data_IF_483404977251
#
_entry.id   IF_483404977251
#
_cell.length_a   1.000
_cell.length_b   1.000
_cell.length_c   1.000
_cell.angle_alpha   90.00
_cell.angle_beta   90.00
_cell.angle_gamma   90.00
#
_symmetry.space_group_name_H-M   'P 1'
#
loop_
_entity.id
_entity.type
_entity.pdbx_description
1 polymer ?
#
# COMPACT_ATOMS: atom_id res chain seq x y z
N UNK A 1 27.40 53.31 9.52
CA UNK A 1 26.79 53.31 8.51
C UNK A 1 26.97 52.00 7.99
N UNK A 2 26.39 50.92 7.63
CA UNK A 2 26.32 49.80 6.92
C UNK A 2 25.29 50.26 5.90
N UNK A 3 25.55 50.13 4.39
CA UNK A 3 25.00 50.26 3.08
C UNK A 3 24.56 48.69 3.03
N UNK A 4 22.93 48.62 2.86
CA UNK A 4 22.29 47.45 2.59
C UNK A 4 22.44 47.62 1.04
N UNK A 5 22.86 46.47 0.11
CA UNK A 5 23.04 46.50 -1.21
C UNK A 5 21.06 45.65 -1.47
N UNK A 6 20.81 46.47 -2.44
CA UNK A 6 19.29 46.14 -3.03
C UNK A 6 19.33 45.00 -4.47
N UNK A 7 19.83 43.90 -3.86
CA UNK A 7 19.33 43.48 -5.13
C UNK A 7 18.24 43.17 -5.43
N UNK A 8 17.84 43.56 -6.98
CA UNK A 8 16.72 43.20 -7.45
C UNK A 8 16.65 41.90 -7.72
N UNK A 9 15.22 41.10 -7.32
CA UNK A 9 14.34 40.06 -7.09
C UNK A 9 14.21 40.33 -8.67
N UNK A 10 14.15 39.36 -9.82
CA UNK A 10 13.42 39.00 -10.99
C UNK A 10 12.37 38.09 -10.40
N UNK A 11 11.45 38.42 -10.76
CA UNK A 11 10.12 37.28 -10.58
C UNK A 11 10.64 36.40 -11.73
N UNK A 12 10.46 35.47 -11.00
CA UNK A 12 10.63 33.83 -11.84
C UNK A 12 8.95 33.56 -12.48
N UNK A 13 8.79 33.87 -13.60
CA UNK A 13 7.59 33.30 -14.30
C UNK A 13 7.42 31.63 -14.33
N UNK A 14 6.71 31.37 -12.93
CA UNK A 14 6.55 29.86 -12.77
C UNK A 14 5.40 30.05 -14.20
N UNK A 15 5.76 29.19 -15.29
CA UNK A 15 4.51 28.92 -15.90
C UNK A 15 3.87 28.06 -15.43
N UNK A 16 2.45 28.41 -15.28
CA UNK A 16 1.17 27.39 -14.60
C UNK A 16 0.88 25.99 -16.03
N UNK A 17 1.96 25.52 -15.07
CA UNK A 17 1.40 23.87 -15.45
C UNK A 17 -0.05 23.49 -14.96
N UNK A 18 -0.82 23.49 -16.07
CA UNK A 18 -2.29 23.47 -16.24
C UNK A 18 -2.41 22.24 -15.39
N UNK A 19 -2.37 21.84 -14.37
CA UNK A 19 -2.89 20.02 -14.37
C UNK A 19 -4.22 20.31 -14.34
N UNK A 20 -4.25 19.37 -15.54
CA UNK A 20 -6.00 18.94 -16.05
C UNK A 20 -6.36 17.92 -14.81
N UNK A 21 -7.27 18.74 -13.99
CA UNK A 21 -7.83 17.78 -12.45
C UNK A 21 -8.96 17.04 -13.48
N UNK A 22 -8.64 15.81 -13.47
CA UNK A 22 -8.96 14.45 -14.38
C UNK A 22 -10.71 14.25 -13.28
N UNK A 23 -11.21 15.44 -13.52
CA UNK A 23 -12.44 14.78 -12.79
C UNK A 23 -13.08 14.08 -13.51
N UNK A 24 -12.86 12.91 -13.65
CA UNK A 24 -13.57 11.64 -14.23
C UNK A 24 -13.28 11.63 -15.84
N UNK A 25 -12.75 10.96 -16.54
CA UNK A 25 -12.61 10.72 -17.93
C UNK A 25 -14.03 10.62 -18.91
N UNK A 26 -13.96 12.08 -19.41
CA UNK A 26 -15.28 11.82 -20.53
C UNK A 26 -15.19 11.20 -21.15
N UNK A 27 -15.26 9.93 -21.42
CA UNK A 27 -14.56 9.35 -22.98
C UNK A 27 -14.45 7.90 -22.43
N UNK A 28 -14.17 6.74 -23.83
CA UNK A 28 -13.94 5.67 -22.82
C UNK A 28 -11.83 5.29 -22.68
N UNK A 29 -11.66 6.04 -21.69
CA UNK A 29 -10.23 5.44 -21.61
C UNK A 29 -9.99 4.64 -20.46
N UNK A 30 -9.50 3.59 -20.72
CA UNK A 30 -9.11 2.37 -20.06
C UNK A 30 -8.63 3.27 -18.31
N UNK A 31 -9.58 2.80 -17.27
CA UNK A 31 -8.80 3.39 -15.82
C UNK A 31 -7.36 2.95 -15.64
N UNK A 32 -6.94 2.25 -15.98
CA UNK A 32 -5.38 1.43 -15.96
C UNK A 32 -4.37 2.53 -16.73
N UNK A 33 -5.49 3.53 -17.89
CA UNK A 33 -4.15 4.02 -18.54
C UNK A 33 -3.63 5.46 -17.51
N UNK A 34 -4.53 5.62 -16.67
CA UNK A 34 -3.86 6.78 -15.86
C UNK A 34 -2.48 6.53 -14.97
N UNK A 35 -1.88 5.78 -14.86
CA UNK A 35 -1.10 4.34 -14.02
C UNK A 35 -0.08 4.87 -15.58
N UNK A 36 -0.69 4.05 -16.57
CA UNK A 36 0.43 4.18 -17.77
C UNK A 36 1.26 5.38 -17.76
N UNK A 37 0.60 6.61 -17.76
CA UNK A 37 0.69 7.99 -17.87
C UNK A 37 1.64 8.48 -16.80
N UNK A 38 1.13 8.03 -15.46
CA UNK A 38 2.44 8.26 -14.24
C UNK A 38 3.37 7.56 -14.58
N UNK A 39 3.20 6.40 -14.88
CA UNK A 39 4.78 5.95 -14.95
C UNK A 39 5.52 6.60 -16.45
N UNK A 40 4.68 7.06 -17.06
CA UNK A 40 6.30 7.79 -18.33
C UNK A 40 6.04 8.62 -17.70
N UNK A 41 5.18 9.98 -16.90
CA UNK A 41 5.65 11.26 -16.57
C UNK A 41 6.73 10.65 -15.39
N UNK A 42 7.00 10.00 -14.82
CA UNK A 42 7.67 9.76 -13.88
C UNK A 42 9.07 9.45 -14.59
N UNK A 43 9.40 8.72 -16.05
CA UNK A 43 10.21 8.08 -17.07
C UNK A 43 11.08 9.24 -17.49
N UNK A 44 10.07 10.40 -18.03
CA UNK A 44 10.34 11.26 -19.44
C UNK A 44 10.70 12.07 -18.30
N UNK A 45 10.17 12.95 -16.91
CA UNK A 45 10.32 14.57 -16.62
C UNK A 45 11.00 14.12 -14.91
N UNK A 46 10.86 13.20 -14.20
CA UNK A 46 11.36 13.07 -12.87
C UNK A 46 12.55 13.05 -12.84
N UNK A 47 13.17 13.57 -11.81
CA UNK A 47 14.53 14.28 -11.42
C UNK A 47 14.83 12.50 -10.63
N UNK A 48 16.23 12.81 -11.07
CA UNK A 48 16.86 11.43 -10.81
C UNK A 48 17.68 12.00 -9.68
N UNK A 49 17.70 10.81 -8.62
CA UNK A 49 18.33 10.72 -7.42
C UNK A 49 18.46 9.31 -7.15
N UNK A 50 19.91 9.54 -6.30
CA UNK A 50 20.67 8.18 -5.09
C UNK A 50 19.42 7.83 -4.41
N UNK A 51 19.13 7.09 -4.02
CA UNK A 51 18.59 6.45 -2.91
C UNK A 51 19.54 5.77 -1.89
N UNK A 52 19.13 5.33 -0.43
CA UNK A 52 20.13 3.95 0.22
C UNK A 52 20.22 2.81 -0.19
N UNK A 53 19.68 2.34 -1.35
CA UNK A 53 20.23 1.41 -2.12
C UNK A 53 20.95 1.28 -3.26
N UNK A 54 21.37 2.42 -3.24
CA UNK A 54 22.59 2.82 -4.26
C UNK A 54 22.04 2.27 -6.33
N UNK A 55 20.95 2.31 -6.38
CA UNK A 55 20.05 1.92 -7.29
C UNK A 55 20.11 3.29 -8.63
N UNK A 56 19.74 4.04 -7.56
CA UNK A 56 19.17 5.24 -7.57
C UNK A 56 17.58 5.39 -8.75
N UNK A 57 17.05 6.37 -8.91
CA UNK A 57 15.70 6.37 -9.01
C UNK A 57 15.28 7.83 -9.83
N UNK A 58 14.53 7.65 -11.12
CA UNK A 58 13.43 8.60 -10.95
C UNK A 58 12.57 8.84 -10.70
N UNK A 59 11.86 10.36 -10.26
CA UNK A 59 11.27 10.51 -8.80
C UNK A 59 10.48 11.91 -8.83
N UNK A 60 9.17 12.15 -8.94
CA UNK A 60 8.04 13.24 -8.91
C UNK A 60 7.59 13.47 -7.13
N UNK A 61 7.17 14.63 -6.74
CA UNK A 61 6.69 14.98 -5.78
C UNK A 61 5.37 15.43 -5.82
N UNK A 62 5.27 14.12 -5.55
CA UNK A 62 3.13 13.78 -5.25
C UNK A 62 2.66 13.35 -6.66
N UNK A 63 1.84 12.77 -6.57
CA UNK A 63 0.26 12.23 -7.86
C UNK A 63 -0.72 11.86 -6.84
N UNK A 64 -1.34 11.24 -7.84
CA UNK A 64 -2.81 11.19 -7.49
C UNK A 64 -3.47 10.20 -8.76
N UNK A 65 -4.24 8.77 -8.39
CA UNK A 65 -5.24 8.29 -9.06
C UNK A 65 -5.68 7.90 -8.60
N UNK A 66 -7.04 7.94 -9.26
CA UNK A 66 -8.55 7.48 -9.15
C UNK A 66 -9.70 6.50 -9.54
N UNK A 67 -9.68 5.23 -8.90
CA UNK A 67 -10.56 4.17 -9.47
C UNK A 67 -11.99 4.18 -9.42
N UNK A 68 -13.13 3.77 -9.84
CA UNK A 68 -14.27 3.64 -9.72
C UNK A 68 -14.40 2.26 -9.03
N UNK A 69 -14.86 1.60 -8.13
CA UNK A 69 -14.89 0.40 -7.87
C UNK A 69 -16.59 -0.31 -7.80
N UNK A 70 -17.21 0.89 -8.04
CA UNK A 70 -18.41 0.26 -8.28
C UNK A 70 -18.52 -1.29 -8.88
N UNK A 71 -19.76 -2.00 -8.79
CA UNK A 71 -19.96 -2.92 -9.66
C UNK A 71 -18.72 -4.48 -9.28
N UNK A 72 -17.99 -4.26 -8.65
CA UNK A 72 -16.91 -4.94 -8.13
C UNK A 72 -15.45 -4.63 -9.05
N UNK A 73 -15.42 -3.94 -9.77
CA UNK A 73 -14.41 -3.43 -10.77
C UNK A 73 -12.70 -3.17 -9.86
N UNK A 74 -11.39 -3.31 -10.29
CA UNK A 74 -10.72 -3.43 -9.46
C UNK A 74 -9.75 -2.99 -10.15
N UNK A 75 -8.84 -1.92 -9.35
CA UNK A 75 -7.54 -1.40 -10.23
C UNK A 75 -6.43 -2.57 -10.27
N UNK A 76 -6.56 -3.27 -11.15
CA UNK A 76 -5.88 -4.56 -11.25
C UNK A 76 -5.01 -4.60 -12.66
N UNK A 77 -3.92 -4.50 -12.69
CA UNK A 77 -3.44 -4.31 -13.88
C UNK A 77 -3.29 -5.28 -15.37
N UNK A 78 -3.61 -5.05 -16.10
CA UNK A 78 -3.97 -5.72 -17.27
C UNK A 78 -2.73 -5.17 -18.28
N UNK A 79 -1.34 -4.85 -18.13
CA UNK A 79 -0.66 -4.83 -19.38
C UNK A 79 0.72 -5.69 -18.42
N UNK A 80 0.61 -5.64 -17.39
CA UNK A 80 1.44 -7.27 -16.66
C UNK A 80 0.63 -8.06 -15.43
N UNK A 81 1.17 -9.13 -15.53
CA UNK A 81 0.07 -10.14 -14.52
C UNK A 81 0.45 -9.34 -13.04
N UNK A 82 -0.35 -9.20 -12.30
CA UNK A 82 -0.23 -8.82 -10.80
C UNK A 82 -0.88 -10.36 -10.62
N UNK A 83 0.31 -10.58 -9.11
CA UNK A 83 -0.10 -11.53 -8.64
C UNK A 83 -0.81 -11.32 -6.89
N UNK A 84 -2.30 -11.02 -7.69
CA UNK A 84 -3.42 -10.61 -6.81
C UNK A 84 -3.86 -11.43 -5.21
N UNK A 85 -3.29 -13.00 -5.95
CA UNK A 85 -3.52 -13.81 -4.36
C UNK A 85 -2.25 -14.06 -3.63
N UNK A 86 -1.21 -13.09 -3.89
CA UNK A 86 0.16 -12.86 -3.32
C UNK A 86 -0.24 -11.64 -2.48
N UNK A 87 -0.70 -10.82 -3.21
CA UNK A 87 -1.09 -9.62 -2.50
C UNK A 87 -2.56 -9.77 -1.48
N UNK A 88 -3.29 -10.30 -1.42
CA UNK A 88 -4.32 -10.68 -0.75
C UNK A 88 -3.56 -11.60 0.39
N UNK A 89 -3.25 -12.47 0.40
CA UNK A 89 -2.38 -13.01 1.39
C UNK A 89 -1.58 -12.47 2.23
N UNK A 90 -0.96 -11.28 2.06
CA UNK A 90 -0.76 -10.19 2.25
C UNK A 90 -1.40 -9.36 3.51
N UNK A 91 -2.27 -8.86 2.71
CA UNK A 91 -3.72 -7.84 3.36
C UNK A 91 -4.02 -8.85 4.78
N UNK A 92 -4.48 -10.08 4.40
CA UNK A 92 -5.31 -10.55 5.53
C UNK A 92 -3.87 -11.37 6.63
N UNK A 93 -2.82 -11.27 5.91
CA UNK A 93 -1.97 -11.52 7.25
C UNK A 93 -1.67 -10.15 7.97
N UNK A 94 -1.57 -9.14 7.39
CA UNK A 94 -1.98 -7.42 8.14
C UNK A 94 -2.74 -7.48 9.09
N UNK A 95 -4.33 -8.11 8.66
CA UNK A 95 -5.31 -7.82 9.52
C UNK A 95 -5.54 -8.94 10.34
N UNK A 96 -4.03 -9.87 10.49
CA UNK A 96 -4.20 -10.88 12.20
C UNK A 96 -2.93 -10.20 12.83
N UNK A 97 -2.78 -9.19 12.89
CA UNK A 97 -1.69 -8.04 13.68
C UNK A 97 -0.16 -8.87 14.04
N UNK A 98 -0.14 -10.13 12.78
CA UNK A 98 1.06 -10.84 13.66
C UNK A 98 1.90 -9.98 12.23
N UNK A 99 3.43 -10.26 13.12
CA UNK A 99 4.97 -9.33 13.20
C UNK A 99 5.75 -10.68 12.19
N UNK A 100 5.35 -12.13 12.37
CA UNK A 100 6.44 -12.91 12.00
C UNK A 100 5.51 -13.78 10.67
N UNK A 101 6.75 -13.25 9.49
CA UNK A 101 6.48 -13.71 7.99
C UNK A 101 5.92 -15.17 7.99
N UNK A 102 6.40 -15.82 8.77
CA UNK A 102 6.62 -17.65 8.97
C UNK A 102 4.73 -17.97 8.10
N UNK A 103 3.71 -17.44 8.45
CA UNK A 103 2.59 -17.59 8.36
C UNK A 103 2.65 -17.65 6.38
N UNK A 104 2.96 -16.28 6.07
CA UNK A 104 3.28 -15.85 4.75
C UNK A 104 4.30 -16.95 3.78
N UNK A 105 5.25 -17.38 4.56
CA UNK A 105 6.36 -18.25 4.05
C UNK A 105 5.76 -19.57 3.41
N UNK A 106 4.85 -20.49 4.68
CA UNK A 106 4.10 -21.42 4.29
C UNK A 106 2.92 -21.11 3.16
N UNK A 107 2.56 -20.29 2.59
CA UNK A 107 1.40 -19.82 2.10
C UNK A 107 2.17 -19.57 0.40
N UNK A 108 3.60 -19.75 0.26
CA UNK A 108 4.47 -19.35 -1.00
C UNK A 108 4.66 -17.50 -1.20
N UNK A 109 4.44 -17.22 -0.14
CA UNK A 109 4.63 -15.21 -0.14
C UNK A 109 6.19 -15.23 -0.05
N UNK A 110 6.55 -14.25 -0.65
CA UNK A 110 7.67 -14.17 -0.47
C UNK A 110 8.34 -12.43 -0.37
N UNK A 111 7.24 -11.74 -0.08
CA UNK A 111 7.40 -10.22 -0.02
C UNK A 111 8.10 -9.59 0.87
N UNK A 112 8.77 -10.14 1.94
CA UNK A 112 8.72 -10.05 3.07
C UNK A 112 10.27 -10.82 3.42
N UNK A 113 10.68 -12.03 2.99
CA UNK A 113 11.91 -12.60 3.11
C UNK A 113 13.05 -11.95 3.16
N UNK A 114 13.37 -10.97 2.50
CA UNK A 114 14.92 -10.29 2.32
C UNK A 114 15.03 -9.70 3.80
N UNK A 115 14.09 -8.64 4.46
CA UNK A 115 14.16 -8.29 5.29
C UNK A 115 14.94 -9.02 6.93
N UNK A 116 14.18 -9.77 7.30
CA UNK A 116 14.51 -10.39 8.66
C UNK A 116 15.80 -11.59 8.24
N UNK A 117 15.79 -12.01 6.78
CA UNK A 117 17.22 -12.75 6.54
C UNK A 117 18.58 -11.47 6.44
N UNK A 118 18.65 -10.30 5.98
CA UNK A 118 19.15 -8.84 6.38
C UNK A 118 19.80 -9.29 7.43
N UNK A 119 18.49 -9.14 8.77
CA UNK A 119 19.04 -9.14 10.22
C UNK A 119 19.68 -10.44 10.33
N UNK A 120 19.04 -11.38 10.01
CA UNK A 120 19.74 -12.47 10.35
C UNK A 120 21.46 -12.50 10.12
N UNK A 121 21.77 -12.77 9.09
CA UNK A 121 23.26 -12.37 8.86
C UNK A 121 24.06 -10.84 9.68
N UNK A 122 23.25 -9.94 9.30
CA UNK A 122 23.85 -8.92 9.67
C UNK A 122 24.45 -9.14 11.86
N UNK A 123 23.46 -10.21 12.32
CA UNK A 123 23.53 -10.28 13.91
C UNK A 123 24.21 -11.83 13.80
N UNK A 124 24.26 -12.38 13.03
CA UNK A 124 24.82 -13.77 13.85
C UNK A 124 26.42 -13.92 12.62
N UNK A 125 26.39 -13.27 11.72
CA UNK A 125 27.32 -13.71 10.71
C UNK A 125 27.22 -14.39 9.98
N UNK A 126 26.59 -15.31 10.15
CA UNK A 126 26.11 -16.91 9.42
C UNK A 126 25.81 -16.34 7.97
N UNK A 127 26.19 -16.35 6.91
CA UNK A 127 26.09 -16.38 5.48
C UNK A 127 25.03 -17.67 4.65
N UNK A 128 24.28 -17.63 5.49
CA UNK A 128 23.16 -18.67 4.76
C UNK A 128 22.21 -17.98 3.91
N UNK A 129 22.37 -18.82 2.62
CA UNK A 129 21.26 -18.01 1.88
C UNK A 129 20.03 -17.81 2.03
N UNK A 130 19.34 -17.06 1.10
CA UNK A 130 18.28 -16.66 1.49
C UNK A 130 17.03 -17.76 1.28
N UNK A 131 17.16 -18.96 0.39
CA UNK A 131 16.17 -19.76 0.55
C UNK A 131 16.17 -20.61 1.59
N UNK A 132 17.61 -20.98 2.16
CA UNK A 132 18.14 -21.58 2.93
C UNK A 132 17.18 -21.04 4.30
N UNK A 133 17.57 -19.78 4.16
CA UNK A 133 16.88 -19.13 5.22
C UNK A 133 15.24 -19.45 5.60
N UNK A 134 14.70 -18.88 4.34
CA UNK A 134 13.22 -19.33 4.40
C UNK A 134 12.88 -20.49 4.29
N UNK A 135 13.15 -21.89 4.06
CA UNK A 135 13.31 -23.32 4.49
C UNK A 135 13.24 -23.18 5.68
N UNK A 136 14.20 -22.79 6.88
CA UNK A 136 14.05 -22.83 7.77
C UNK A 136 12.81 -22.65 8.32
N UNK A 137 12.60 -21.28 8.21
CA UNK A 137 11.68 -20.53 9.20
C UNK A 137 10.42 -21.01 8.82
N UNK A 138 10.18 -21.78 7.42
CA UNK A 138 8.86 -22.81 7.17
C UNK A 138 9.01 -24.19 8.29
N UNK A 139 10.62 -24.81 8.46
CA UNK A 139 10.53 -26.06 9.01
C UNK A 139 10.55 -25.55 10.54
N UNK A 140 11.33 -24.94 11.14
CA UNK A 140 11.57 -24.55 12.47
C UNK A 140 10.85 -23.26 12.82
N UNK A 141 9.78 -23.64 14.12
CA UNK A 141 9.11 -22.68 14.65
C UNK A 141 10.12 -21.98 15.74
N UNK A 142 10.67 -22.65 16.61
CA UNK A 142 12.20 -21.77 17.23
C UNK A 142 12.24 -21.02 16.38
N UNK A 143 13.41 -21.01 15.66
CA UNK A 143 14.03 -20.57 14.35
C UNK A 143 13.13 -18.86 14.24
N UNK A 144 11.90 -19.57 13.87
CA UNK A 144 10.71 -18.41 13.02
C UNK A 144 10.76 -17.94 13.82
N UNK A 145 10.26 -18.15 14.97
CA UNK A 145 10.01 -17.09 16.57
C UNK A 145 11.01 -15.98 16.75
N UNK A 146 12.05 -16.47 16.52
CA UNK A 146 13.22 -15.41 16.94
C UNK A 146 14.08 -14.78 15.19
N UNK A 147 13.56 -15.31 14.67
CA UNK A 147 14.45 -14.71 13.50
C UNK A 147 13.22 -14.47 11.99
N UNK A 148 12.17 -14.42 12.39
CA UNK A 148 11.00 -14.12 11.31
C UNK A 148 10.19 -12.82 11.57
N UNK A 149 10.88 -12.35 12.53
CA UNK A 149 9.48 -11.15 13.20
C UNK A 149 10.29 -9.59 12.45
N UNK A 150 8.94 -8.83 11.76
CA UNK A 150 9.21 -7.49 11.25
C UNK A 150 9.51 -6.84 12.15
N UNK A 151 9.38 -6.63 13.25
CA UNK A 151 8.74 -5.71 13.96
C UNK A 151 7.04 -5.18 14.29
N UNK A 152 7.37 -4.07 14.44
CA UNK A 152 5.56 -3.68 14.66
C UNK A 152 5.29 -2.64 13.48
N UNK A 153 5.17 -3.62 12.17
CA UNK A 153 5.08 -3.10 10.97
C UNK A 153 3.65 -3.31 10.62
N UNK A 154 2.69 -2.78 9.63
CA UNK A 154 1.96 -2.34 8.83
C UNK A 154 0.58 -2.97 10.18
N UNK A 155 0.20 -4.31 10.06
CA UNK A 155 -1.21 -5.29 10.57
C UNK A 155 -0.78 -4.84 12.23
N UNK A 156 0.31 -4.85 12.74
CA UNK A 156 0.59 -4.21 14.19
C UNK A 156 0.18 -3.48 14.54
N UNK A 157 0.33 -2.54 13.52
CA UNK A 157 -0.63 -0.89 14.26
C UNK A 157 -1.68 -0.86 13.65
N UNK A 158 -2.48 -1.48 12.59
CA UNK A 158 -3.74 -1.71 12.44
C UNK A 158 -4.60 -2.12 13.40
N UNK A 159 -4.13 -2.95 14.09
CA UNK A 159 -5.57 -4.05 15.28
C UNK A 159 -4.59 -3.98 16.49
N UNK A 160 -3.58 -3.59 16.85
CA UNK A 160 -3.23 -3.54 18.41
C UNK A 160 -1.97 -2.36 18.25
N UNK A 161 -2.42 -1.14 18.06
CA UNK A 161 -1.80 0.19 17.99
C UNK A 161 -1.89 0.67 19.53
N UNK A 162 -0.67 0.75 19.98
CA UNK A 162 -0.19 1.20 21.42
C UNK A 162 -0.87 2.28 21.94
N UNK A 163 -1.21 2.20 23.21
CA UNK A 163 -1.73 3.40 24.44
C UNK A 163 -0.80 3.61 25.57
N UNK A 164 -0.81 4.45 26.18
CA UNK A 164 -0.46 5.02 27.53
C UNK A 164 -1.82 5.45 28.19
N UNK A 165 -1.34 4.81 29.80
CA UNK A 165 -2.29 5.56 30.54
C UNK A 165 -1.73 6.55 31.69
N UNK A 166 -1.70 7.58 31.63
CA UNK A 166 -0.90 7.95 33.27
C UNK A 166 -1.35 7.35 34.22
N UNK A 167 -0.44 7.02 35.09
CA UNK A 167 -0.80 6.71 36.39
C UNK A 167 -0.86 7.70 38.19
N UNK A 168 -1.47 7.67 38.60
CA UNK A 168 -1.69 8.77 39.78
C UNK A 168 0.10 8.49 40.37
N UNK A 169 0.78 7.88 40.59
CA UNK A 169 2.33 7.98 40.41
C UNK A 169 2.89 8.78 39.97
N UNK A 170 2.39 9.57 38.67
CA UNK A 170 3.29 10.08 37.64
C UNK A 170 4.22 9.33 36.53
N UNK A 171 3.85 8.40 36.60
CA UNK A 171 4.27 7.41 35.47
C UNK A 171 3.20 7.14 34.10
N UNK A 172 3.89 6.24 33.42
CA UNK A 172 3.20 5.70 32.22
C UNK A 172 2.85 4.27 32.32
N UNK A 173 1.39 3.96 32.05
CA UNK A 173 1.41 2.40 32.12
C UNK A 173 1.51 2.15 30.43
N UNK A 174 1.22 0.87 30.12
CA UNK A 174 1.20 0.65 28.61
C UNK A 174 -0.28 0.40 28.96
N UNK A 175 -1.48 0.73 28.00
CA UNK A 175 -2.59 0.05 28.12
C UNK A 175 -2.82 -1.29 27.12
N UNK A 176 -4.19 -0.84 26.76
CA UNK A 176 -4.63 -2.03 26.10
C UNK A 176 -4.60 -1.27 24.56
N UNK A 177 -4.08 -2.45 23.57
CA UNK A 177 -4.20 -1.67 22.16
C UNK A 177 -5.64 -1.52 21.66
N UNK A 178 -5.61 -0.49 20.98
CA UNK A 178 -6.52 -0.22 19.69
C UNK A 178 -6.47 -0.67 18.79
N UNK A 179 -7.50 -1.50 18.13
CA UNK A 179 -8.19 -2.22 16.90
C UNK A 179 -8.85 -1.00 16.18
N UNK A 180 -7.56 -0.05 15.15
CA UNK A 180 -7.79 0.88 14.36
C UNK A 180 -8.95 0.57 13.16
N UNK A 181 -8.80 -1.08 12.58
CA UNK A 181 -9.63 -1.58 11.74
C UNK A 181 -11.25 -1.80 12.13
N UNK A 182 -11.17 -2.53 13.72
CA UNK A 182 -12.86 -2.67 14.31
C UNK A 182 -13.27 -0.79 14.27
N UNK A 183 -12.77 -0.29 14.84
CA UNK A 183 -13.15 0.84 15.83
C UNK A 183 -13.67 1.59 14.26
N UNK A 184 -12.57 1.88 13.30
CA UNK A 184 -13.46 2.16 11.50
C UNK A 184 -14.75 1.71 11.40
N UNK A 185 -14.98 0.41 11.40
CA UNK A 185 -16.16 -0.41 11.04
C UNK A 185 -17.30 0.21 11.78
N UNK A 186 -17.27 -0.09 13.08
CA UNK A 186 -18.16 0.67 14.42
C UNK A 186 -18.18 1.77 14.41
N UNK A 187 -17.49 2.79 13.86
CA UNK A 187 -17.81 3.83 13.53
C UNK A 187 -18.50 4.40 12.10
N UNK A 188 -18.37 4.16 11.50
CA UNK A 188 -18.95 3.79 10.08
C UNK A 188 -20.24 3.47 10.25
N UNK A 189 -20.87 2.05 10.92
CA UNK A 189 -22.48 2.03 11.34
C UNK A 189 -23.10 3.05 11.88
N UNK A 190 -22.14 3.71 12.88
CA UNK A 190 -22.75 4.31 13.92
C UNK A 190 -22.89 5.55 13.50
N UNK A 191 -21.97 5.98 12.60
CA UNK A 191 -21.63 7.78 12.83
C UNK A 191 -20.83 7.68 10.99
N UNK A 192 -21.42 6.99 10.20
CA UNK A 192 -21.12 7.27 8.65
C UNK A 192 -20.37 9.00 8.04
N UNK A 193 -21.35 9.75 8.42
CA UNK A 193 -21.24 11.34 8.21
C UNK A 193 -19.17 11.42 8.88
N UNK A 194 -18.97 10.65 9.63
CA UNK A 194 -17.84 11.32 10.40
C UNK A 194 -16.43 11.78 9.49
N UNK A 195 -16.02 12.82 9.56
CA UNK A 195 -14.29 12.61 8.56
C UNK A 195 -13.23 12.18 10.34
N UNK A 196 -13.59 11.07 10.91
CA UNK A 196 -12.28 10.42 11.79
C UNK A 196 -12.20 9.24 11.04
N UNK A 197 -12.88 8.30 10.32
CA UNK A 197 -12.42 6.66 9.85
C UNK A 197 -11.02 7.03 8.97
N UNK A 198 -9.84 6.97 9.79
CA UNK A 198 -8.57 6.57 9.83
C UNK A 198 -7.92 5.51 10.37
N UNK A 199 -7.28 5.13 8.99
CA UNK A 199 -6.51 3.72 9.92
C UNK A 199 -5.15 4.48 9.25
N UNK A 200 -3.86 4.29 10.69
CA UNK A 200 -2.97 4.93 10.43
C UNK A 200 -1.55 3.89 10.42
N UNK A 201 -0.94 3.75 10.05
CA UNK A 201 0.24 2.52 10.41
C UNK A 201 1.60 3.25 10.52
N UNK A 202 1.77 4.90 10.48
CA UNK A 202 2.69 5.56 11.12
C UNK A 202 2.74 5.78 12.11
N UNK A 203 3.75 4.98 13.22
CA UNK A 203 3.66 5.46 14.80
C UNK A 203 5.51 5.72 14.55
N UNK A 204 5.57 7.13 15.04
CA UNK A 204 6.94 8.07 15.32
C UNK A 204 7.61 7.16 16.63
N UNK A 205 6.84 6.62 17.56
CA UNK A 205 7.81 6.22 18.12
C UNK A 205 8.07 4.91 17.96
N UNK A 206 7.93 3.81 17.15
CA UNK A 206 7.66 2.12 16.72
C UNK A 206 8.55 2.42 15.74
N UNK A 207 9.19 3.51 14.95
CA UNK A 207 9.65 3.34 13.75
C UNK A 207 11.00 2.63 13.40
N UNK A 208 12.10 2.80 14.87
CA UNK A 208 13.09 2.26 14.81
C UNK A 208 13.32 0.88 14.87
N UNK A 209 12.05 0.07 15.23
CA UNK A 209 11.89 -0.78 15.85
C UNK A 209 11.26 -2.02 13.88
N UNK A 210 10.92 -1.26 13.33
CA UNK A 210 10.22 -1.37 12.19
C UNK A 210 11.36 -2.39 11.33
N UNK A 211 10.74 -3.20 11.19
CA UNK A 211 12.18 -3.58 9.68
C UNK A 211 11.98 -3.03 8.08
N UNK A 212 10.67 -1.89 7.96
CA UNK A 212 10.43 -1.11 6.78
C UNK A 212 9.31 0.13 7.68
N UNK A 213 8.98 0.63 7.78
CA UNK A 213 8.94 1.73 7.89
C UNK A 213 7.57 1.61 6.46
N UNK A 214 6.24 2.06 7.42
CA UNK A 214 4.96 1.69 6.39
C UNK A 214 4.84 2.81 5.23
N UNK A 215 5.01 2.13 3.73
CA UNK A 215 4.99 3.15 2.58
C UNK A 215 3.72 3.18 2.64
N UNK A 216 2.37 2.87 2.22
CA UNK A 216 0.91 2.79 2.44
C UNK A 216 0.64 3.17 4.07
N UNK A 217 0.94 4.29 4.56
CA UNK A 217 0.40 4.95 6.02
C UNK A 217 -0.96 5.14 6.12
N UNK A 218 -1.62 5.82 5.49
CA UNK A 218 -2.55 6.80 6.08
C UNK A 218 -3.94 6.00 4.97
N UNK A 219 -4.89 5.15 5.62
CA UNK A 219 -6.43 5.01 4.99
C UNK A 219 -7.38 5.97 5.50
N UNK A 220 -8.17 7.06 5.00
CA UNK A 220 -9.33 7.49 5.45
C UNK A 220 -10.71 7.13 4.62
N UNK A 221 -11.44 6.63 5.04
CA UNK A 221 -12.73 6.44 4.76
C UNK A 221 -13.80 7.42 4.43
N UNK A 222 -14.42 7.76 3.57
CA UNK A 222 -15.56 8.67 3.42
C UNK A 222 -16.98 7.93 2.47
N UNK A 223 -17.78 8.32 3.65
CA UNK A 223 -19.00 7.99 2.89
C UNK A 223 -19.41 9.10 1.98
N UNK A 224 -20.25 8.26 0.89
CA UNK A 224 -21.12 9.51 -0.15
C UNK A 224 -22.59 8.44 -0.79
N UNK A 225 -23.76 9.58 -0.65
CA UNK A 225 -25.06 9.17 -1.02
C UNK A 225 -25.29 8.34 0.68
N UNK A 226 -26.59 8.73 0.21
CA UNK A 226 -27.40 8.53 1.86
C UNK A 226 -28.55 6.83 2.13
N UNK A 227 -28.11 6.41 2.87
CA UNK A 227 -29.50 4.80 3.24
C UNK A 227 -29.16 3.69 2.11
N UNK A 228 -29.90 3.22 1.59
CA UNK A 228 -29.25 2.05 0.56
C UNK A 228 -28.60 1.89 -0.54
N UNK A 229 -27.79 3.51 -0.59
CA UNK A 229 -27.12 4.03 -1.83
C UNK A 229 -26.04 4.39 -1.43
N UNK A 230 -25.45 4.32 -0.42
CA UNK A 230 -24.11 4.82 0.12
C UNK A 230 -22.72 4.03 -0.35
N UNK A 231 -21.79 4.74 -0.67
CA UNK A 231 -20.85 4.13 -1.36
C UNK A 231 -19.93 4.49 -0.20
N UNK A 232 -18.57 3.68 -0.18
CA UNK A 232 -17.56 3.87 1.06
C UNK A 232 -16.77 4.30 0.10
N UNK A 233 -16.08 5.21 -0.22
CA UNK A 233 -14.87 5.47 -0.72
C UNK A 233 -13.15 5.45 0.29
N UNK A 234 -12.07 5.89 -0.50
CA UNK A 234 -11.09 5.30 0.30
C UNK A 234 -10.28 6.19 -0.17
N UNK A 235 -9.31 7.29 0.62
CA UNK A 235 -8.12 7.59 0.44
C UNK A 235 -7.30 6.79 0.67
N UNK A 236 -5.96 6.38 0.04
CA UNK A 236 -5.10 5.91 0.74
C UNK A 236 -3.61 7.13 0.46
N UNK A 237 -3.15 7.90 1.12
CA UNK A 237 -1.55 8.06 1.42
C UNK A 237 -0.34 7.46 1.51
N UNK A 238 0.91 7.34 0.45
CA UNK A 238 1.24 6.72 0.33
C UNK A 238 2.98 7.35 0.40
N UNK A 239 3.37 7.50 1.56
CA UNK A 239 4.16 8.10 1.48
C UNK A 239 5.97 8.14 0.14
N UNK A 240 5.86 6.65 -0.20
CA UNK A 240 7.22 6.50 -1.00
C UNK A 240 6.45 5.42 -1.33
N UNK A 241 6.66 5.53 -2.98
CA UNK A 241 5.93 4.06 -3.71
C UNK A 241 6.72 3.94 -5.15
N UNK A 242 7.27 2.73 -5.08
CA UNK A 242 7.65 2.04 -6.28
C UNK A 242 6.35 2.01 -7.58
N UNK A 243 6.69 2.34 -8.36
CA UNK A 243 5.57 2.37 -9.38
C UNK A 243 5.53 1.37 -10.02
N UNK A 244 6.92 0.85 -10.38
CA UNK A 244 7.09 -0.52 -11.11
C UNK A 244 6.80 -1.62 -11.04
N UNK A 245 6.81 -1.98 -9.53
CA UNK A 245 6.05 -3.34 -8.52
C UNK A 245 5.68 -3.08 -7.72
N UNK A 246 5.80 -2.01 -6.42
CA UNK A 246 4.97 -2.16 -5.41
C UNK A 246 3.48 -1.42 -6.08
N UNK A 247 3.45 -0.29 -6.09
CA UNK A 247 2.46 0.27 -7.07
C UNK A 247 0.72 -0.78 -6.72
N UNK A 248 1.13 -2.04 -7.94
CA UNK A 248 0.09 -2.52 -8.42
C UNK A 248 -0.54 -3.11 -7.52
N UNK A 249 0.44 -3.78 -6.24
CA UNK A 249 -0.24 -4.77 -5.18
C UNK A 249 -0.34 -3.98 -4.05
N UNK A 250 -0.40 -2.64 -4.14
CA UNK A 250 -0.82 -1.30 -3.01
C UNK A 250 -2.47 -1.18 -3.61
N UNK A 251 -2.70 -0.46 -4.72
CA UNK A 251 -3.62 -0.32 -5.47
C UNK A 251 -4.80 -1.46 -5.28
N UNK A 252 -4.52 -2.74 -5.61
CA UNK A 252 -4.83 -3.92 -5.06
C UNK A 252 -5.43 -4.02 -3.63
N UNK A 253 -4.55 -4.06 -2.68
CA UNK A 253 -4.67 -4.72 -1.48
C UNK A 253 -5.91 -3.09 -1.03
N UNK A 254 -5.33 -1.82 -1.34
CA UNK A 254 -6.43 -0.81 -0.87
C UNK A 254 -7.85 -0.85 -1.51
N UNK A 255 -7.82 -1.53 -2.53
CA UNK A 255 -8.99 -1.47 -3.18
C UNK A 255 -10.37 -2.56 -2.85
N UNK A 256 -9.67 -3.64 -2.18
CA UNK A 256 -9.62 -5.39 -1.44
C UNK A 256 -10.14 -4.98 -0.22
N UNK A 257 -9.38 -4.06 0.41
CA UNK A 257 -9.81 -3.56 2.12
C UNK A 257 -11.26 -2.49 2.29
N UNK A 258 -10.96 -1.76 0.95
CA UNK A 258 -12.27 -0.86 1.08
C UNK A 258 -13.71 -2.25 0.13
N UNK A 259 -13.64 -2.85 -0.55
CA UNK A 259 -14.21 -3.36 -0.57
C UNK A 259 -15.00 -4.40 0.54
N UNK A 260 -14.01 -4.90 1.13
CA UNK A 260 -14.33 -5.78 2.64
C UNK A 260 -15.47 -4.81 3.58
N UNK A 261 -14.48 -3.97 3.77
CA UNK A 261 -14.80 -2.53 5.06
C UNK A 261 -16.63 -2.49 4.03
N UNK A 262 -16.83 -2.37 3.21
CA UNK A 262 -18.22 -1.65 2.53
C UNK A 262 -18.84 -2.53 3.16
N UNK A 263 -18.98 -4.35 2.22
CA UNK A 263 -19.53 -5.00 2.34
C UNK A 263 -19.47 -5.64 4.25
N UNK A 264 -18.61 -5.55 4.81
CA UNK A 264 -19.10 -5.61 6.39
C UNK A 264 -19.93 -4.05 7.13
N UNK A 265 -19.64 -3.48 6.41
CA UNK A 265 -20.73 -2.21 6.53
C UNK A 265 -21.75 -2.01 5.77
N UNK A 266 -22.15 -2.49 5.01
CA UNK A 266 -23.64 -2.80 4.36
C UNK A 266 -24.09 -1.83 3.18
N UNK A 267 -22.37 -1.58 3.25
CA UNK A 267 -22.53 0.01 2.09
C UNK A 267 -21.71 -0.78 0.32
N UNK A 268 -22.03 0.02 -0.41
CA UNK A 268 -21.30 -0.56 -1.80
C UNK A 268 -19.95 0.22 -1.62
N UNK A 269 -18.67 -0.40 -2.29
CA UNK A 269 -17.74 -0.01 -2.67
C UNK A 269 -17.73 0.93 -3.97
N UNK A 270 -17.31 2.96 -2.98
CA UNK A 270 -17.00 3.86 -4.00
C UNK A 270 -16.07 4.13 -4.97
N UNK A 271 -15.51 4.94 -4.41
CA UNK A 271 -13.81 5.55 -5.20
C UNK A 271 -12.57 4.62 -4.38
N UNK A 272 -11.59 4.25 -4.95
CA UNK A 272 -9.98 4.66 -4.48
C UNK A 272 -9.28 5.56 -4.65
N UNK A 273 -9.38 6.55 -4.06
CA UNK A 273 -8.17 7.64 -4.37
C UNK A 273 -6.87 7.24 -4.05
N UNK A 274 -5.78 7.03 -4.56
CA UNK A 274 -4.50 6.94 -4.25
C UNK A 274 -3.50 8.12 -4.28
N UNK A 275 -2.88 8.60 -3.39
CA UNK A 275 -1.92 9.49 -3.17
C UNK A 275 -0.41 9.05 -2.82
N UNK A 276 0.35 9.71 -3.56
CA UNK A 276 1.47 9.32 -3.67
C UNK A 276 2.71 10.63 -3.23
N UNK A 277 3.85 10.66 -2.22
CA UNK A 277 4.32 11.91 -1.78
C UNK A 277 5.63 11.60 -2.27
N UNK A 278 6.53 10.89 -2.31
CA UNK A 278 7.72 10.32 -3.13
C UNK A 278 7.42 9.03 -4.24
N UNK A 279 7.11 9.62 -5.44
CA UNK A 279 6.81 9.03 -6.18
C UNK A 279 7.77 7.79 -7.68
N UNK A 280 8.14 7.33 -7.43
CA UNK A 280 9.49 6.93 -8.23
C UNK A 280 9.52 5.46 -8.86
N UNK A 281 10.37 5.38 -10.22
CA UNK A 281 11.17 4.07 -10.95
C UNK A 281 12.38 3.95 -10.81
N UNK A 282 12.78 2.78 -10.43
CA UNK A 282 13.95 2.82 -10.20
C UNK A 282 15.10 2.74 -11.37
N UNK A 283 16.42 2.75 -11.92
CA UNK A 283 16.97 2.94 -12.92
C UNK A 283 16.82 1.29 -13.98
N UNK A 284 17.65 0.85 -12.46
CA UNK A 284 17.26 -0.94 -13.16
C UNK A 284 16.01 -1.95 -13.42
N UNK A 285 15.12 -0.86 -13.79
CA UNK A 285 13.90 -1.23 -14.28
C UNK A 285 13.57 -0.74 -15.52
N UNK A 286 14.62 -0.16 -16.47
CA UNK A 286 14.13 0.51 -17.68
C UNK A 286 13.76 -0.60 -18.54
N UNK A 287 13.82 -1.78 -18.87
CA UNK A 287 13.33 -2.59 -19.51
C UNK A 287 12.23 -2.83 -19.14
N UNK A 288 11.75 -3.07 -17.93
CA UNK A 288 10.03 -3.67 -17.81
C UNK A 288 9.39 -2.15 -18.05
N UNK A 289 9.61 -1.16 -18.09
CA UNK A 289 9.29 0.20 -17.54
C UNK A 289 8.98 0.14 -19.28
N UNK A 290 9.79 0.25 -20.37
CA UNK A 290 9.47 0.51 -21.63
C UNK A 290 8.75 -0.51 -22.23
N UNK A 291 9.10 -1.99 -22.06
CA UNK A 291 7.84 -2.82 -22.55
C UNK A 291 6.59 -2.67 -21.86
N UNK A 292 6.46 -2.15 -20.64
CA UNK A 292 4.72 -2.06 -19.75
C UNK A 292 4.39 -0.79 -21.11
N UNK A 293 5.07 -0.04 -21.20
CA UNK A 293 4.46 1.05 -21.64
C UNK A 293 4.21 0.77 -23.45
N UNK A 294 4.56 -0.28 -23.74
CA UNK A 294 4.00 -0.56 -25.39
C UNK A 294 3.30 -1.44 -25.32
N UNK A 295 2.64 -1.84 -24.17
CA UNK A 295 1.22 -2.90 -23.90
C UNK A 295 0.20 -1.71 -24.10
N UNK A 296 -0.62 -2.34 -24.25
CA UNK A 296 -2.32 -1.67 -24.48
C UNK A 296 -2.97 -2.33 -23.38
N UNK A 297 -4.09 -1.46 -22.24
CA UNK A 297 -4.36 -2.43 -21.45
C UNK A 297 -5.78 -2.62 -22.17
N UNK A 298 -6.62 -4.05 -21.15
CA UNK A 298 -6.93 -5.11 -21.72
C UNK A 298 -7.89 -5.35 -20.90
N UNK A 299 -9.83 -5.60 -20.57
CA UNK A 299 -10.58 -6.28 -19.48
C UNK A 299 -11.05 -5.36 -18.55
N UNK A 300 -11.47 -5.70 -17.60
CA UNK A 300 -12.33 -4.90 -16.78
C UNK A 300 -12.17 -5.95 -15.80
N UNK A 301 -11.04 -5.73 -14.64
CA UNK A 301 -11.15 -7.44 -13.91
C UNK A 301 -12.02 -6.62 -12.92
N UNK A 302 -12.69 -7.60 -12.50
CA UNK A 302 -13.88 -7.84 -11.29
C UNK A 302 -13.45 -8.68 -10.09
N UNK A 303 -13.95 -8.29 -8.59
CA UNK A 303 -13.84 -8.95 -7.47
C UNK A 303 -15.66 -9.30 -7.24
N UNK A 304 -15.13 -10.45 -6.86
CA UNK A 304 -16.39 -11.26 -6.35
C UNK A 304 -16.16 -11.31 -4.98
N UNK A 305 -16.62 -11.18 -4.05
CA UNK A 305 -16.77 -11.33 -2.70
C UNK A 305 -18.10 -12.66 -2.52
N UNK A 306 -17.41 -13.98 -2.22
CA UNK A 306 -18.14 -14.91 -1.84
C UNK A 306 -18.97 -15.14 -0.85
N UNK A 307 -18.96 -14.74 0.42
CA UNK A 307 -19.66 -14.95 1.64
C UNK A 307 -19.24 -13.18 2.15
N UNK A 308 -20.18 -13.25 3.53
CA UNK A 308 -19.92 -11.84 4.44
C UNK A 308 -19.68 -12.64 5.82
N UNK A 309 -18.07 -13.03 6.09
CA UNK A 309 -17.84 -13.02 7.74
C UNK A 309 -18.77 -12.63 8.41
N UNK A 310 -18.53 -13.12 9.58
CA UNK A 310 -18.81 -12.44 10.88
C UNK A 310 -17.90 -10.88 11.35
N UNK A 311 -16.71 -11.24 11.41
CA UNK A 311 -15.88 -9.74 11.22
C UNK A 311 -14.74 -10.00 9.99
N UNK A 312 -14.21 -8.99 9.45
CA UNK A 312 -13.32 -8.27 8.75
C UNK A 312 -11.85 -9.63 8.95
N UNK A 313 -11.50 -9.82 10.06
CA UNK A 313 -10.86 -10.59 10.27
C UNK A 313 -11.20 -12.36 9.94
N UNK A 314 -11.89 -12.40 9.73
CA UNK A 314 -12.26 -13.42 9.25
C UNK A 314 -12.52 -14.26 7.83
N UNK A 315 -12.08 -13.15 7.20
CA UNK A 315 -12.06 -13.61 5.62
C UNK A 315 -11.01 -14.28 5.00
N UNK A 316 -11.09 -15.03 4.24
CA UNK A 316 -10.19 -16.18 3.34
C UNK A 316 -9.78 -16.09 1.96
N UNK A 317 -8.77 -16.63 1.86
CA UNK A 317 -8.52 -16.23 0.44
C UNK A 317 -9.18 -16.85 -0.77
N UNK A 318 -9.80 -18.11 -0.07
CA UNK A 318 -11.18 -18.64 -0.88
C UNK A 318 -12.35 -17.82 -1.05
N UNK A 319 -12.67 -16.57 -0.27
CA UNK A 319 -13.68 -15.68 -0.02
C UNK A 319 -13.67 -15.11 -1.29
N UNK A 320 -12.35 -14.81 -2.15
CA UNK A 320 -11.95 -13.64 -3.30
C UNK A 320 -11.83 -14.95 -4.62
N UNK A 321 -12.85 -13.78 -5.42
CA UNK A 321 -12.67 -14.22 -7.10
C UNK A 321 -12.64 -13.63 -7.86
N UNK A 322 -11.55 -13.14 -9.21
CA UNK A 322 -11.21 -12.17 -10.08
C UNK A 322 -12.05 -13.05 -11.60
N UNK A 323 -12.70 -12.29 -11.57
CA UNK A 323 -13.75 -12.40 -13.10
C UNK A 323 -12.71 -11.24 -14.02
N UNK A 324 -12.80 -11.89 -15.53
CA UNK A 324 -12.30 -10.79 -16.54
C UNK A 324 -11.03 -10.28 -16.28
N UNK A 325 -10.12 -11.02 -15.39
CA UNK A 325 -8.74 -10.51 -15.47
C UNK A 325 -7.64 -11.66 -16.86
N UNK A 326 -7.45 -11.06 -17.71
CA UNK A 326 -6.41 -11.63 -18.72
C UNK A 326 -5.45 -10.72 -18.86
N UNK A 327 -4.68 -10.87 -18.36
CA UNK A 327 -3.39 -10.22 -18.25
C UNK A 327 -2.16 -10.54 -19.40
N UNK A 328 -1.38 -9.30 -19.92
CA UNK A 328 -0.36 -9.91 -20.14
C UNK A 328 0.80 -10.72 -19.43
N UNK A 329 1.94 -10.85 -19.96
CA UNK A 329 2.71 -12.03 -19.26
C UNK A 329 3.63 -10.94 -18.75
N UNK A 330 3.97 -11.87 -16.93
CA UNK A 330 4.47 -11.13 -16.44
C UNK A 330 5.96 -10.39 -16.46
N UNK A 331 6.41 -9.71 -16.14
CA UNK A 331 7.88 -8.31 -16.49
C UNK A 331 8.51 -8.49 -15.55
N UNK A 332 9.60 -9.18 -15.52
CA UNK A 332 10.47 -9.51 -13.95
C UNK A 332 11.27 -8.30 -14.01
N UNK A 333 12.00 -7.87 -12.61
CA UNK A 333 12.26 -6.95 -12.42
C UNK A 333 13.10 -7.46 -11.01
N UNK A 334 14.29 -6.73 -10.53
CA UNK A 334 14.87 -6.93 -9.43
C UNK A 334 14.33 -5.98 -8.31
N UNK A 335 13.97 -6.50 -6.93
CA UNK A 335 13.54 -5.47 -5.93
C UNK A 335 14.88 -5.08 -5.27
N UNK A 336 14.53 -3.67 -5.05
CA UNK A 336 15.79 -2.73 -4.40
C UNK A 336 15.02 -3.29 -2.87
N UNK A 337 16.61 -3.71 -2.12
CA UNK A 337 16.37 -3.70 -1.16
C UNK A 337 17.55 -2.96 -0.14
#
# INVERSE_FOLDING_TARGET
MCRVASGQFRPMVIGMVTVANPLSPSGNIHPEQQYLDLMRQIWETGSERIDRTGIGTRSICGAMLRFDLADGAMPLLTTKRVYWKTATRELLWFLTGSTNIRPLVLQGVKIWNEWPHANYVRETGDPIGLDDFVARIAEDETFANRWGDLGPVYGKQWVDWPTYRYRADGLYEKGEGINQIAAVIDSLRTSPGSRRHIIEGWNVAELDRMALPPCHKTYQFHVSGEEEGARLNCVLYQRSCDVALGLPFNLWSAALLTAMIAQQTEMQPGELVWMGGDVHLYRNHAHLIEEQLSRTPGGHPRLVIARRPETIFDYRIEDFTVHDYTPQAPISAPVAV
#
